data_IF_065691485038
#
_entry.id   IF_065691485038
#
_cell.length_a   1.000
_cell.length_b   1.000
_cell.length_c   1.000
_cell.angle_alpha   90.00
_cell.angle_beta   90.00
_cell.angle_gamma   90.00
#
_symmetry.space_group_name_H-M   'P 1'
#
loop_
_entity.id
_entity.type
_entity.pdbx_description
1 polymer ?
#
# COMPACT_ATOMS: atom_id res chain seq x y z
N UNK A 1 -11.04 -29.06 13.70
CA UNK A 1 -10.31 -28.71 12.79
C UNK A 1 -10.04 -27.69 12.12
N UNK A 2 -8.78 -26.99 11.92
CA UNK A 2 -9.05 -25.45 11.69
C UNK A 2 -8.56 -25.54 10.48
N UNK A 3 -9.75 -24.51 9.84
CA UNK A 3 -9.49 -23.62 8.39
C UNK A 3 -8.36 -23.18 7.99
N UNK A 4 -7.86 -23.34 7.29
CA UNK A 4 -6.62 -22.69 6.76
C UNK A 4 -6.98 -21.37 6.48
N UNK A 5 -6.32 -20.03 6.74
CA UNK A 5 -6.58 -18.99 6.31
C UNK A 5 -5.96 -18.70 4.53
N UNK A 6 -6.55 -18.10 3.76
CA UNK A 6 -6.15 -18.32 2.51
C UNK A 6 -4.76 -16.99 2.82
N UNK A 7 -3.69 -17.29 1.83
CA UNK A 7 -3.04 -16.11 2.17
C UNK A 7 -3.20 -14.60 1.69
N UNK A 8 -3.18 -13.22 2.15
CA UNK A 8 -3.42 -12.59 1.41
C UNK A 8 -3.09 -11.74 0.01
N UNK A 9 -3.23 -10.93 -1.05
CA UNK A 9 -3.40 -11.02 -2.28
C UNK A 9 -2.28 -9.97 -2.02
N UNK A 10 -1.42 -9.45 -2.83
CA UNK A 10 -0.49 -8.19 -2.86
C UNK A 10 -1.41 -6.83 -2.67
N UNK A 11 -2.74 -6.60 -2.93
CA UNK A 11 -3.39 -5.27 -3.14
C UNK A 11 -4.10 -5.39 -1.61
N UNK A 12 -4.29 -6.54 -0.73
CA UNK A 12 -4.23 -6.73 0.28
C UNK A 12 -2.94 -6.18 1.52
N UNK A 13 -1.94 -6.74 1.02
CA UNK A 13 -0.76 -6.48 1.53
C UNK A 13 -0.36 -5.06 1.81
N UNK A 14 -0.92 -4.52 0.56
CA UNK A 14 -0.74 -2.56 0.60
C UNK A 14 -1.65 -2.26 0.88
N UNK A 15 -2.75 -2.73 1.53
CA UNK A 15 -4.28 -2.47 1.46
C UNK A 15 -3.75 -1.94 3.49
N UNK A 16 -3.32 -3.13 3.81
CA UNK A 16 -2.67 -2.76 5.24
C UNK A 16 -1.78 -1.89 5.78
N UNK A 17 -0.55 -2.13 4.69
CA UNK A 17 0.39 -0.96 4.85
C UNK A 17 -0.16 0.42 4.68
N UNK A 18 -1.04 0.60 3.57
CA UNK A 18 -1.69 2.66 3.54
C UNK A 18 -2.30 2.28 4.93
N UNK A 19 -3.31 1.33 5.15
CA UNK A 19 -4.43 1.68 6.71
C UNK A 19 -3.38 2.29 7.77
N UNK A 20 -2.14 1.46 7.99
CA UNK A 20 -1.27 1.47 9.20
C UNK A 20 -0.33 3.06 8.62
N UNK A 21 -0.54 3.70 7.68
CA UNK A 21 0.84 4.74 7.69
C UNK A 21 -0.99 6.10 7.33
N UNK A 22 -2.40 5.54 6.87
CA UNK A 22 -3.03 6.58 6.40
C UNK A 22 -2.83 8.34 6.49
N UNK A 23 -2.38 8.24 5.20
CA UNK A 23 -2.14 9.59 4.96
C UNK A 23 -2.42 10.78 5.11
N UNK A 24 -3.75 10.28 4.53
CA UNK A 24 -5.12 11.10 4.35
C UNK A 24 -6.02 10.94 5.74
N UNK A 25 -5.76 10.69 6.49
CA UNK A 25 -6.62 10.21 7.86
C UNK A 25 -8.16 9.57 7.66
N UNK A 26 -8.40 9.20 6.44
CA UNK A 26 -9.46 8.04 5.95
C UNK A 26 -9.64 7.31 7.43
N UNK A 27 -8.87 6.76 7.54
CA UNK A 27 -9.18 5.19 8.26
C UNK A 27 -9.27 5.98 9.92
N UNK A 28 -8.32 6.87 10.32
CA UNK A 28 -8.83 7.72 11.90
C UNK A 28 -10.15 8.56 12.02
N UNK A 29 -10.92 8.84 10.81
CA UNK A 29 -11.78 9.39 10.53
C UNK A 29 -13.30 8.83 10.36
N UNK A 30 -12.49 7.05 10.59
CA UNK A 30 -13.96 6.27 10.22
C UNK A 30 -14.42 5.54 8.95
N UNK A 31 -13.07 5.83 8.19
CA UNK A 31 -14.03 5.64 6.61
C UNK A 31 -13.58 3.73 6.81
N UNK A 32 -13.20 3.36 8.06
CA UNK A 32 -12.80 1.45 7.91
C UNK A 32 -11.85 1.03 7.04
N UNK A 33 -11.60 0.04 6.67
CA UNK A 33 -10.19 -1.32 6.40
C UNK A 33 -10.30 -0.42 5.14
N UNK A 34 -11.32 -0.41 4.26
CA UNK A 34 -11.24 -0.71 2.91
C UNK A 34 -11.19 0.99 2.24
N UNK A 35 -10.99 2.22 3.29
CA UNK A 35 -10.47 3.14 2.63
C UNK A 35 -9.58 3.74 1.91
N UNK A 36 -8.15 2.93 1.97
CA UNK A 36 -7.37 3.15 0.57
C UNK A 36 -7.49 1.85 -0.46
N UNK A 37 -8.76 1.10 -0.52
CA UNK A 37 -9.24 0.04 -1.85
C UNK A 37 -8.31 0.16 -2.96
N UNK A 38 -8.80 1.77 -3.45
CA UNK A 38 -8.56 1.86 -4.69
C UNK A 38 -7.17 2.11 -5.10
N UNK A 39 -6.40 2.99 -4.03
CA UNK A 39 -5.17 3.35 -4.56
C UNK A 39 -4.44 1.85 -4.01
N UNK A 40 -4.59 1.17 -2.98
CA UNK A 40 -3.87 0.00 -2.85
C UNK A 40 -3.82 -1.46 -4.00
N UNK A 41 -5.30 -1.02 -4.90
CA UNK A 41 -5.11 -1.97 -6.07
C UNK A 41 -3.98 -1.10 -7.08
N UNK A 42 -4.68 -0.09 -7.35
CA UNK A 42 -3.80 0.24 -8.05
C UNK A 42 -2.56 0.37 -8.53
N UNK A 43 -1.77 0.76 -6.93
CA UNK A 43 -0.24 0.34 -6.40
C UNK A 43 0.26 -0.90 -6.96
N UNK A 44 -0.96 -2.09 -6.46
CA UNK A 44 -0.65 -3.31 -6.84
C UNK A 44 -0.27 -3.73 -8.52
N UNK A 45 -0.86 -3.20 -8.98
CA UNK A 45 -1.02 -3.06 -11.06
C UNK A 45 0.39 -2.80 -11.43
N UNK A 46 0.79 -1.77 -10.74
CA UNK A 46 1.88 -1.09 -10.90
C UNK A 46 3.37 -1.70 -10.48
N UNK A 47 3.07 -2.51 -9.05
CA UNK A 47 4.11 -3.06 -8.40
C UNK A 47 4.58 -4.57 -8.42
N UNK A 48 6.02 -4.51 -8.97
CA UNK A 48 5.85 -6.44 -9.04
C UNK A 48 7.27 -6.20 -8.20
N UNK A 49 7.73 -7.60 -7.84
CA UNK A 49 8.80 -7.84 -7.29
C UNK A 49 10.24 -7.46 -7.42
N UNK A 50 10.27 -6.96 -8.83
CA UNK A 50 11.57 -6.63 -9.29
C UNK A 50 11.15 -5.17 -9.32
N UNK A 51 10.67 -4.97 -9.25
CA UNK A 51 10.43 -3.04 -9.38
C UNK A 51 11.54 -2.27 -8.74
N UNK A 52 12.12 -1.36 -9.03
CA UNK A 52 12.71 -0.35 -8.34
C UNK A 52 11.86 0.41 -7.25
N UNK A 53 12.54 0.93 -6.24
CA UNK A 53 11.93 1.52 -5.30
C UNK A 53 11.70 2.66 -5.53
N UNK A 54 12.02 3.36 -6.31
CA UNK A 54 12.08 4.53 -7.24
C UNK A 54 10.06 4.38 -7.99
N UNK A 55 10.28 3.12 -8.78
CA UNK A 55 8.91 2.85 -9.59
C UNK A 55 7.65 3.00 -8.19
N UNK A 56 8.54 2.30 -7.34
CA UNK A 56 6.87 2.20 -6.00
C UNK A 56 6.76 3.61 -5.36
N UNK A 57 7.87 4.13 -5.25
CA UNK A 57 7.75 5.62 -4.92
C UNK A 57 6.62 6.68 -6.14
N UNK A 58 6.76 6.20 -7.12
CA UNK A 58 5.94 7.20 -8.06
C UNK A 58 4.92 6.77 -8.24
N UNK A 59 4.26 4.85 -8.12
CA UNK A 59 2.71 4.98 -7.73
C UNK A 59 2.51 5.52 -6.88
N UNK A 60 2.75 5.28 -5.52
CA UNK A 60 2.66 5.76 -4.29
C UNK A 60 1.58 7.58 -4.72
N UNK A 61 3.18 8.64 -5.33
CA UNK A 61 2.78 9.71 -5.79
C UNK A 61 1.41 9.89 -6.71
N UNK A 62 1.56 8.87 -7.70
CA UNK A 62 0.41 9.18 -8.80
C UNK A 62 -0.80 8.37 -8.01
N UNK A 63 -1.10 7.43 -7.17
CA UNK A 63 -2.49 7.64 -6.45
C UNK A 63 -2.94 8.50 -5.68
N UNK A 64 -2.15 9.34 -5.16
CA UNK A 64 -2.58 10.14 -3.53
C UNK A 64 -2.14 11.39 -4.28
N UNK A 65 -3.50 12.32 -4.37
CA UNK A 65 -3.36 13.53 -4.65
C UNK A 65 -2.80 15.13 -3.56
N UNK A 66 -2.34 14.63 -2.25
CA UNK A 66 -2.08 15.34 -1.50
C UNK A 66 -0.65 15.56 -1.27
N UNK A 67 -0.29 16.49 -0.80
CA UNK A 67 0.99 16.63 -0.27
C UNK A 67 2.06 15.55 0.62
N UNK A 68 2.73 14.49 0.08
CA UNK A 68 3.12 13.73 0.71
C UNK A 68 4.45 13.58 1.45
N UNK A 69 4.91 13.63 2.40
CA UNK A 69 6.22 13.75 2.84
C UNK A 69 7.70 12.75 1.98
N UNK A 70 8.25 13.21 1.08
CA UNK A 70 9.53 11.93 0.59
C UNK A 70 9.76 11.13 1.52
N UNK A 71 10.20 11.55 3.20
CA UNK A 71 10.82 10.16 3.72
C UNK A 71 9.40 9.40 4.38
N UNK A 72 8.35 9.51 4.18
CA UNK A 72 7.16 8.81 4.31
C UNK A 72 6.95 7.91 3.59
N UNK A 73 7.17 8.52 2.04
CA UNK A 73 6.66 7.27 1.06
C UNK A 73 8.07 6.55 0.81
N UNK A 74 9.27 7.26 0.94
CA UNK A 74 10.32 6.39 0.85
C UNK A 74 10.26 5.01 1.40
N UNK A 75 9.47 5.36 2.82
CA UNK A 75 9.05 4.40 4.20
C UNK A 75 8.77 2.94 3.44
N UNK A 76 7.09 3.87 3.20
CA UNK A 76 6.22 3.29 3.00
C UNK A 76 6.57 2.77 1.05
N UNK A 77 7.34 2.70 0.55
CA UNK A 77 7.86 1.98 -0.61
C UNK A 77 8.33 1.10 -0.16
N UNK A 78 9.13 1.02 0.84
CA UNK A 78 10.02 -0.38 1.10
C UNK A 78 9.09 -1.18 1.55
N UNK A 79 8.55 -1.11 2.26
CA UNK A 79 7.40 -1.66 3.06
C UNK A 79 6.63 -2.70 1.96
N UNK A 80 6.23 -1.90 1.50
CA UNK A 80 5.48 -2.08 -0.14
C UNK A 80 6.17 -3.09 -0.96
N UNK A 81 7.61 -2.79 -0.98
CA UNK A 81 8.43 -4.17 -2.26
C UNK A 81 8.89 -5.21 -1.57
N UNK A 82 9.30 -5.40 -0.20
CA UNK A 82 9.24 -6.08 0.46
C UNK A 82 8.39 -6.90 0.83
N UNK A 83 6.84 -6.54 1.29
CA UNK A 83 5.67 -7.57 0.49
C UNK A 83 5.19 -8.22 -0.35
N UNK A 84 5.71 -7.38 -1.53
CA UNK A 84 5.68 -8.22 -3.06
C UNK A 84 6.39 -9.00 -3.32
N UNK A 85 7.75 -8.62 -2.69
CA UNK A 85 9.04 -9.95 -2.64
C UNK A 85 8.51 -11.55 -2.02
N UNK A 86 7.75 -11.53 -0.92
CA UNK A 86 7.62 -12.76 -0.61
C UNK A 86 6.56 -13.65 -1.31
#
# INVERSE_FOLDING_TARGET
MKKKLPPLTKAEKILALLNQWDPEKRYANGAGYRAYNYEAETIAQHVRSNSKLESVEKAIHDVFDCSLKDEEVKAIARYILMAVKK
#
